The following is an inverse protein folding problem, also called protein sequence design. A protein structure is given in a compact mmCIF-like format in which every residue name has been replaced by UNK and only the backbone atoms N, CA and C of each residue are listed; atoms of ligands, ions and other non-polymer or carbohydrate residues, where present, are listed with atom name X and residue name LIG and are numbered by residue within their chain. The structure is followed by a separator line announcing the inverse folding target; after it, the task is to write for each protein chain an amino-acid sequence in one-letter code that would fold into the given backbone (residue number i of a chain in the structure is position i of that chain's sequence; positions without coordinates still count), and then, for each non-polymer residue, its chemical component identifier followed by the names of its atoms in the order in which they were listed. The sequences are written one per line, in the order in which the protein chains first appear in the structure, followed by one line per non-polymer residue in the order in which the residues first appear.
data_IF_923657247891
#
_entry.id   IF_923657247891
#
_cell.length_a   1.000
_cell.length_b   1.000
_cell.length_c   1.000
_cell.angle_alpha   90.00
_cell.angle_beta   90.00
_cell.angle_gamma   90.00
#
_symmetry.space_group_name_H-M   'P 1'
#
loop_
_entity.id
_entity.type
_entity.pdbx_description
1 polymer ?
#
# COMPACT_ATOMS: atom_id res chain seq x y z
N UNK A 1 -15.18 7.52 19.22
CA UNK A 1 -14.33 7.51 18.03
C UNK A 1 -14.20 6.82 17.04
N UNK A 2 -14.33 7.12 15.76
CA UNK A 2 -14.29 6.22 14.56
C UNK A 2 -13.21 6.70 14.04
N UNK A 3 -12.55 5.54 12.97
CA UNK A 3 -11.20 5.61 12.58
C UNK A 3 -10.83 6.75 11.40
N UNK A 4 -12.06 6.79 10.96
CA UNK A 4 -11.87 8.03 9.93
C UNK A 4 -12.88 9.28 10.12
N UNK A 5 -12.99 9.28 11.53
CA UNK A 5 -13.34 10.29 12.26
C UNK A 5 -13.76 11.58 11.55
N UNK A 6 -12.40 12.31 10.60
CA UNK A 6 -12.16 13.50 10.00
C UNK A 6 -13.04 13.28 9.04
N UNK A 7 -12.74 12.52 8.22
CA UNK A 7 -13.96 12.72 7.22
C UNK A 7 -15.25 11.92 7.16
N UNK A 8 -15.85 12.03 8.13
CA UNK A 8 -16.98 11.61 8.84
C UNK A 8 -17.60 13.23 9.20
N UNK A 9 -17.15 13.74 9.62
CA UNK A 9 -17.86 14.75 10.31
C UNK A 9 -16.95 15.95 8.97
N UNK A 10 -16.04 16.05 8.21
CA UNK A 10 -15.95 17.20 7.14
C UNK A 10 -16.42 16.58 5.59
N UNK A 11 -16.54 15.19 5.54
CA UNK A 11 -17.07 14.92 3.94
C UNK A 11 -18.50 13.60 4.21
N UNK A 12 -19.17 13.99 5.39
CA UNK A 12 -20.18 12.63 5.58
C UNK A 12 -19.62 11.13 4.91
N UNK A 13 -18.34 10.82 5.20
CA UNK A 13 -18.23 9.45 4.63
C UNK A 13 -18.54 8.25 5.93
N UNK A 14 -19.13 7.08 5.48
CA UNK A 14 -19.45 6.35 6.07
C UNK A 14 -18.56 5.96 7.34
N UNK A 15 -18.91 5.70 8.34
CA UNK A 15 -18.12 5.63 9.28
C UNK A 15 -17.37 4.06 9.47
N UNK A 16 -15.81 3.94 9.89
CA UNK A 16 -15.34 2.37 10.07
C UNK A 16 -14.34 2.35 11.19
N UNK A 17 -14.07 0.99 11.72
CA UNK A 17 -13.39 0.78 12.51
C UNK A 17 -12.16 -0.13 11.90
N UNK A 18 -11.23 0.28 12.19
CA UNK A 18 -9.69 -0.17 12.01
C UNK A 18 -9.66 -1.58 12.86
N UNK A 19 -9.29 -2.73 11.88
CA UNK A 19 -9.32 -4.09 12.65
C UNK A 19 -8.01 -4.46 13.68
N UNK A 20 -8.80 -4.91 14.80
CA UNK A 20 -8.20 -5.18 15.60
C UNK A 20 -7.19 -3.75 16.95
N UNK A 21 -6.39 -4.34 16.89
CA UNK A 21 -5.37 -3.33 17.13
C UNK A 21 -4.20 -2.77 16.40
N UNK A 22 -4.73 -2.59 15.12
CA UNK A 22 -3.70 -2.31 13.87
C UNK A 22 -3.28 -0.93 13.58
N UNK A 23 -3.09 -0.20 12.85
CA UNK A 23 -2.77 1.17 13.24
C UNK A 23 -3.82 1.79 12.16
N UNK A 24 -4.30 3.20 12.17
CA UNK A 24 -5.39 3.72 11.39
C UNK A 24 -5.15 3.61 9.96
N UNK A 25 -6.11 3.94 9.40
CA UNK A 25 -5.73 3.68 7.53
C UNK A 25 -4.88 4.83 7.68
N UNK A 26 -3.82 5.03 6.51
CA UNK A 26 -3.29 5.74 6.19
C UNK A 26 -2.49 6.62 7.20
N UNK A 27 -2.15 6.02 8.84
CA UNK A 27 -1.11 6.51 9.81
C UNK A 27 -0.11 6.60 8.97
N UNK A 28 0.57 6.08 8.85
CA UNK A 28 2.34 5.89 8.34
C UNK A 28 2.04 5.03 6.64
N UNK A 29 3.56 5.33 5.87
CA UNK A 29 3.61 4.79 4.62
C UNK A 29 5.10 3.85 5.37
N UNK A 30 5.42 4.53 6.32
CA UNK A 30 7.05 3.67 6.51
C UNK A 30 6.56 2.15 7.22
N UNK A 31 7.01 1.11 6.44
CA UNK A 31 6.75 -0.23 7.05
C UNK A 31 7.42 -0.69 8.54
N UNK A 32 8.93 0.09 8.90
CA UNK A 32 9.70 0.13 9.58
C UNK A 32 8.61 0.83 11.40
N UNK A 33 8.20 1.69 10.86
CA UNK A 33 7.74 2.21 11.85
C UNK A 33 6.42 2.06 12.48
N UNK A 34 5.61 1.16 11.35
CA UNK A 34 4.52 0.78 11.31
C UNK A 34 4.86 -1.18 12.30
N UNK A 35 5.92 -1.59 12.02
CA UNK A 35 6.21 -2.45 12.84
C UNK A 35 7.11 -2.35 14.26
N UNK A 36 7.58 -0.94 14.64
CA UNK A 36 7.96 -0.69 15.84
C UNK A 36 6.83 -0.65 16.54
N UNK A 37 5.87 0.00 15.95
CA UNK A 37 4.51 0.35 16.70
C UNK A 37 3.56 -0.72 16.89
N UNK A 38 3.73 -2.00 16.11
CA UNK A 38 2.58 -2.78 16.37
C UNK A 38 3.48 -4.25 17.04
N UNK A 39 5.02 -4.32 16.84
CA UNK A 39 5.60 -5.37 17.63
C UNK A 39 4.95 -5.95 18.45
N UNK A 40 5.56 -5.52 19.88
CA UNK A 40 4.85 -5.55 21.14
C UNK A 40 3.45 -5.73 21.45
N UNK A 41 2.65 -4.91 20.64
CA UNK A 41 1.20 -5.54 20.86
C UNK A 41 0.60 -6.32 20.26
N UNK A 42 1.00 -6.81 19.03
CA UNK A 42 0.69 -8.17 18.25
C UNK A 42 1.29 -9.46 18.81
N UNK A 43 2.54 -9.73 19.58
CA UNK A 43 2.69 -10.67 19.84
C UNK A 43 2.01 -11.16 20.64
N UNK A 44 1.13 -10.17 21.80
CA UNK A 44 0.44 -10.69 23.04
C UNK A 44 -1.11 -11.32 22.21
N UNK A 45 -1.13 -11.22 20.84
CA UNK A 45 -2.13 -12.13 19.76
C UNK A 45 -1.66 -13.44 19.64
N UNK A 46 -2.55 -14.25 20.51
CA UNK A 46 -2.59 -16.00 20.68
C UNK A 46 -3.13 -16.70 20.05
N UNK A 47 -4.37 -16.12 19.64
CA UNK A 47 -5.56 -16.81 18.26
C UNK A 47 -5.03 -16.47 16.91
N UNK A 48 -4.31 -15.85 17.02
CA UNK A 48 -3.77 -15.26 15.60
C UNK A 48 -3.58 -14.05 15.41
N UNK A 49 -2.71 -13.42 14.98
CA UNK A 49 -2.68 -11.98 14.03
C UNK A 49 -2.03 -12.15 12.39
N UNK A 50 -2.08 -10.79 11.92
CA UNK A 50 -0.62 -10.79 10.76
C UNK A 50 -1.06 -9.08 10.83
N UNK A 51 0.40 -8.94 10.45
CA UNK A 51 0.51 -7.20 9.76
C UNK A 51 0.66 -7.01 8.51
N UNK A 52 0.07 -6.16 7.52
CA UNK A 52 0.20 -5.99 6.34
C UNK A 52 1.08 -5.15 6.09
N UNK A 53 1.88 -5.27 5.33
CA UNK A 53 2.89 -4.42 4.70
C UNK A 53 2.94 -3.82 2.98
N UNK A 54 2.12 -2.90 2.87
CA UNK A 54 1.79 -3.16 1.51
C UNK A 54 3.37 -1.98 1.31
N UNK A 55 3.87 -2.21 -0.39
CA UNK A 55 4.59 -2.17 -0.45
C UNK A 55 4.62 -1.48 -1.53
N UNK A 56 4.39 0.44 -1.98
CA UNK A 56 3.63 0.78 -3.24
C UNK A 56 4.42 -0.04 -4.41
N UNK A 57 5.27 0.62 -5.45
CA UNK A 57 5.34 0.83 -6.78
C UNK A 57 6.24 -0.11 -7.76
N UNK A 58 6.92 -1.34 -6.66
CA UNK A 58 7.83 -2.21 -7.70
C UNK A 58 7.47 -3.73 -6.89
N UNK A 59 7.26 -4.38 -7.77
CA UNK A 59 7.42 -5.92 -7.70
C UNK A 59 9.03 -6.15 -7.05
N UNK A 60 9.04 -6.10 -5.84
CA UNK A 60 10.44 -6.00 -4.87
C UNK A 60 11.10 -6.99 -5.77
N UNK A 61 12.42 -6.85 -6.39
CA UNK A 61 13.17 -7.71 -6.45
C UNK A 61 13.39 -8.95 -5.74
N UNK A 62 13.68 -10.28 -5.91
CA UNK A 62 13.77 -11.71 -5.27
C UNK A 62 14.80 -11.19 -4.19
N UNK A 63 15.63 -10.66 -4.06
CA UNK A 63 16.91 -10.18 -3.55
C UNK A 63 16.72 -9.07 -2.22
N UNK A 64 15.67 -8.35 -2.93
CA UNK A 64 14.87 -6.65 -2.05
C UNK A 64 14.22 -7.40 -1.27
N UNK A 65 13.24 -8.33 -1.69
CA UNK A 65 12.40 -8.48 -0.78
C UNK A 65 12.66 -9.92 0.11
N UNK A 66 14.15 -10.92 0.12
CA UNK A 66 14.48 -11.89 1.28
C UNK A 66 15.41 -10.69 1.91
N UNK A 67 15.82 -9.54 1.50
CA UNK A 67 16.59 -8.74 2.67
C UNK A 67 15.28 -8.09 3.23
N UNK A 68 14.48 -7.93 2.48
CA UNK A 68 13.45 -6.91 3.64
C UNK A 68 12.95 -8.12 4.73
N UNK A 69 12.36 -9.61 4.13
CA UNK A 69 11.40 -10.67 5.33
C UNK A 69 13.20 -10.99 6.05
N UNK A 70 14.33 -10.67 5.87
CA UNK A 70 15.25 -11.30 6.59
C UNK A 70 15.69 -10.28 7.95
N UNK A 71 15.28 -8.97 7.60
CA UNK A 71 15.93 -7.61 7.87
C UNK A 71 14.41 -7.34 9.12
N UNK A 72 13.29 -7.82 8.62
CA UNK A 72 11.80 -7.92 9.84
C UNK A 72 12.34 -9.07 10.28
N UNK A 73 12.52 -10.36 10.16
CA UNK A 73 12.45 -11.83 10.62
C UNK A 73 13.63 -11.36 12.40
N UNK A 74 14.77 -10.80 11.54
CA UNK A 74 15.69 -10.91 12.59
C UNK A 74 16.09 -9.54 14.11
N UNK A 75 14.54 -8.69 13.92
CA UNK A 75 14.69 -7.25 14.34
C UNK A 75 13.47 -7.55 15.17
N UNK A 76 12.64 -8.16 14.90
CA UNK A 76 11.13 -8.04 15.39
C UNK A 76 10.55 -9.40 15.51
N UNK A 77 9.50 -9.43 16.35
CA UNK A 77 9.07 -10.60 17.12
C UNK A 77 7.94 -11.43 16.71
N UNK A 78 7.09 -10.04 15.60
CA UNK A 78 5.54 -10.38 14.79
C UNK A 78 5.65 -11.76 14.55
N UNK A 79 4.40 -12.68 14.96
CA UNK A 79 4.48 -14.06 14.53
C UNK A 79 4.02 -14.04 12.88
N UNK A 80 3.25 -13.11 12.19
CA UNK A 80 2.77 -13.04 10.77
C UNK A 80 3.12 -11.50 10.56
N UNK A 81 3.34 -11.70 9.26
CA UNK A 81 3.49 -10.92 8.74
C UNK A 81 3.51 -10.70 6.78
N UNK A 82 2.35 -9.83 5.93
CA UNK A 82 2.74 -9.86 4.86
C UNK A 82 3.31 -8.79 3.87
N UNK A 83 3.87 -9.08 2.76
CA UNK A 83 4.49 -8.13 1.94
C UNK A 83 3.79 -8.03 0.74
N UNK A 84 2.64 -6.81 0.62
CA UNK A 84 2.31 -6.67 -0.81
C UNK A 84 2.39 -5.76 -1.52
N UNK A 85 2.89 -5.83 -2.57
CA UNK A 85 3.12 -5.13 -3.81
C UNK A 85 1.68 -4.49 -4.02
N UNK A 86 2.03 -3.19 -4.76
CA UNK A 86 0.65 -2.25 -5.40
C UNK A 86 0.69 -2.91 -7.05
N UNK A 87 -0.46 -3.28 -7.57
CA UNK A 87 -0.50 -3.11 -9.16
C UNK A 87 -1.87 -3.19 -9.20
N UNK A 88 -1.84 -2.60 -10.35
CA UNK A 88 -3.38 -2.38 -11.44
C UNK A 88 -3.48 -3.03 -12.13
N UNK A 89 -5.02 -3.73 -12.55
CA UNK A 89 -5.27 -4.39 -13.45
C UNK A 89 -6.30 -3.65 -14.86
N UNK A 90 -5.73 -3.95 -15.72
CA UNK A 90 -6.06 -3.82 -17.04
C UNK A 90 -7.06 -4.79 -17.35
N UNK A 91 -7.90 -4.60 -18.50
CA UNK A 91 -8.97 -5.86 -18.80
C UNK A 91 -8.42 -6.07 -20.36
N UNK A 92 -7.79 -5.48 -21.01
CA UNK A 92 -6.21 -5.68 -21.90
C UNK A 92 -5.13 -6.54 -21.36
N UNK A 93 -4.63 -5.75 -21.13
CA UNK A 93 -3.03 -5.72 -20.67
C UNK A 93 -2.86 -6.53 -19.42
N UNK A 94 -3.79 -6.94 -18.89
CA UNK A 94 -3.46 -7.86 -17.32
C UNK A 94 -3.21 -7.30 -16.37
N UNK A 95 -1.98 -7.42 -15.64
CA UNK A 95 -1.39 -6.82 -14.47
C UNK A 95 -0.44 -6.45 -14.78
N UNK A 96 -0.45 -4.92 -14.08
CA UNK A 96 0.17 -3.68 -14.50
C UNK A 96 0.92 -3.27 -12.90
N UNK A 97 2.39 -3.36 -12.72
CA UNK A 97 3.42 -3.18 -11.55
C UNK A 97 2.63 -1.16 -11.35
N UNK A 98 2.07 -1.10 -9.96
CA UNK A 98 2.24 -0.19 -9.34
C UNK A 98 0.82 0.59 -9.69
N UNK A 99 0.49 1.31 -9.01
CA UNK A 99 -1.15 2.11 -8.83
C UNK A 99 -1.11 3.18 -10.02
N UNK A 100 -2.13 2.69 -11.16
CA UNK A 100 -2.61 3.56 -12.13
C UNK A 100 -3.82 3.48 -12.28
N UNK A 101 -4.35 4.63 -12.29
CA UNK A 101 -5.47 5.63 -12.64
C UNK A 101 -6.26 4.76 -14.18
N UNK A 102 -5.29 4.60 -14.90
CA UNK A 102 -5.43 4.52 -16.16
C UNK A 102 -4.49 3.76 -17.04
N UNK A 103 -4.53 2.80 -17.71
CA UNK A 103 -3.77 1.62 -18.07
C UNK A 103 -2.97 3.13 -19.30
N UNK A 104 -1.78 2.66 -18.73
CA UNK A 104 -0.35 3.16 -19.50
C UNK A 104 -0.24 2.92 -20.80
N UNK A 105 -0.68 1.44 -20.90
CA UNK A 105 -0.58 0.94 -22.47
C UNK A 105 -1.63 1.53 -23.14
N UNK A 106 -2.44 1.01 -22.33
CA UNK A 106 -4.05 1.66 -23.15
C UNK A 106 -3.99 3.16 -23.68
N UNK A 107 -3.24 4.10 -22.82
CA UNK A 107 -3.15 5.67 -22.93
C UNK A 107 -2.27 5.31 -24.17
N UNK A 108 -1.05 4.89 -24.45
CA UNK A 108 0.53 4.42 -25.51
C UNK A 108 -0.85 3.91 -26.89
N UNK A 109 -1.10 3.33 -26.83
CA UNK A 109 -2.07 2.83 -27.78
C UNK A 109 -3.26 3.73 -28.41
N UNK A 110 -3.50 4.29 -27.53
CA UNK A 110 -4.58 5.45 -28.09
C UNK A 110 -3.98 7.00 -28.31
N UNK A 111 -2.60 7.04 -28.19
CA UNK A 111 -1.72 7.99 -28.56
C UNK A 111 -1.55 8.96 -27.49
N UNK A 112 -1.75 8.55 -26.50
CA UNK A 112 -1.59 9.33 -25.16
C UNK A 112 -0.28 8.95 -24.59
N UNK A 113 0.54 9.99 -24.74
CA UNK A 113 2.07 9.88 -24.12
C UNK A 113 2.33 10.99 -23.08
N UNK A 114 3.30 10.51 -22.36
CA UNK A 114 3.63 11.97 -21.05
C UNK A 114 3.90 12.99 -21.83
N UNK A 115 4.42 12.90 -23.09
CA UNK A 115 4.59 13.83 -23.95
C UNK A 115 4.01 14.58 -24.59
N UNK A 116 2.94 13.82 -25.30
CA UNK A 116 1.55 14.41 -25.68
C UNK A 116 0.56 15.00 -24.72
N UNK A 117 0.80 14.75 -23.49
CA UNK A 117 -0.02 15.47 -22.27
C UNK A 117 1.25 16.61 -21.75
N UNK A 118 2.16 16.90 -21.63
CA UNK A 118 3.23 17.69 -21.79
C UNK A 118 3.33 18.66 -22.47
N UNK A 119 3.10 18.48 -23.85
CA UNK A 119 2.92 19.38 -24.99
C UNK A 119 1.52 20.06 -24.64
N UNK A 120 0.47 19.68 -24.18
CA UNK A 120 -0.87 20.23 -24.21
C UNK A 120 -1.24 20.90 -22.88
N UNK A 121 -0.23 20.44 -22.34
CA UNK A 121 -0.06 21.60 -21.11
C UNK A 121 0.77 22.97 -21.50
N UNK A 122 2.16 22.87 -22.16
CA UNK A 122 2.91 23.74 -22.33
C UNK A 122 2.27 24.89 -23.69
N UNK A 123 0.67 24.58 -24.06
CA UNK A 123 0.22 25.39 -25.28
C UNK A 123 -1.44 25.75 -24.47
N UNK A 124 -1.52 25.54 -23.27
CA UNK A 124 -2.41 25.92 -22.58
C UNK A 124 -2.01 27.17 -21.53
#
# INVERSE_FOLDING_TARGET
MVANQEAVVTRNAAPYYTNSTQLPVGYTDDIFEALRLQDDLQTRYTGGTVLHGFVGERMPSAESTKALVKKIAENFKLPYFTITPTFSVCPQHGYIEGEHEYCPYCDEEMGYTDEAVKTLKAVM
#
